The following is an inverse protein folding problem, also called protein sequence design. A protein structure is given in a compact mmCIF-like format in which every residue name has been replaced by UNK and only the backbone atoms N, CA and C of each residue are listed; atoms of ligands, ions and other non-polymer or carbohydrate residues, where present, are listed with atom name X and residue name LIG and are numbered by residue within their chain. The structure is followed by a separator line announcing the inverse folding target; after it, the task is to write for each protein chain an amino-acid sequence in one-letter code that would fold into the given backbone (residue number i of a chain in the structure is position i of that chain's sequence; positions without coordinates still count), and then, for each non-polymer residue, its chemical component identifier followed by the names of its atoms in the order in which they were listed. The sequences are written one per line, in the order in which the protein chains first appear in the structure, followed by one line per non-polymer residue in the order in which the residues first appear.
data_IF_988447464880
#
_entry.id   IF_988447464880
#
_cell.length_a   1.000
_cell.length_b   1.000
_cell.length_c   1.000
_cell.angle_alpha   90.00
_cell.angle_beta   90.00
_cell.angle_gamma   90.00
#
_symmetry.space_group_name_H-M   'P 1'
#
loop_
_entity.id
_entity.type
_entity.pdbx_description
1 polymer ?
#
# COMPACT_ATOMS: atom_id res chain seq x y z
N UNK A 1 13.56 -19.24 12.26
CA UNK A 1 12.38 -19.99 12.09
C UNK A 1 12.45 -20.66 11.12
N UNK A 2 12.32 -21.73 10.41
CA UNK A 2 12.73 -22.73 9.52
C UNK A 2 11.33 -22.88 8.78
N UNK A 3 10.07 -22.57 9.25
CA UNK A 3 8.74 -22.43 8.79
C UNK A 3 8.31 -21.13 8.67
N UNK A 4 7.69 -20.76 7.48
CA UNK A 4 6.79 -19.74 7.19
C UNK A 4 5.59 -19.66 7.75
N UNK A 5 4.89 -18.47 8.49
CA UNK A 5 3.62 -18.17 8.82
C UNK A 5 2.71 -17.90 8.26
N UNK A 6 1.86 -18.20 8.34
CA UNK A 6 0.63 -17.47 7.32
C UNK A 6 0.07 -16.30 7.83
N UNK A 7 -0.60 -15.24 7.39
CA UNK A 7 -0.76 -13.99 7.53
C UNK A 7 -2.32 -13.63 6.63
N UNK A 8 -3.53 -13.10 7.23
CA UNK A 8 -3.82 -12.61 6.03
C UNK A 8 -4.62 -10.74 6.49
N UNK A 9 -4.33 -10.52 5.04
CA UNK A 9 -4.77 -9.09 5.40
C UNK A 9 -6.11 -8.59 4.88
N UNK A 10 -6.85 -8.11 5.31
CA UNK A 10 -8.00 -8.08 5.51
C UNK A 10 -8.43 -6.53 5.46
N UNK A 11 -9.66 -5.39 4.83
CA UNK A 11 -9.56 -6.04 3.58
C UNK A 11 -8.29 -5.96 2.84
N UNK A 12 -8.18 -6.73 1.57
CA UNK A 12 -6.56 -6.84 0.84
C UNK A 12 -6.70 -6.02 0.15
N UNK A 13 -7.59 -5.13 -0.97
CA UNK A 13 -7.81 -4.49 -1.78
C UNK A 13 -7.75 -2.93 -1.59
N UNK A 14 -8.01 -2.58 -0.31
CA UNK A 14 -7.46 -0.91 0.18
C UNK A 14 -6.02 -0.65 -0.02
N UNK A 15 -5.82 0.47 0.05
CA UNK A 15 -4.47 1.23 -0.08
C UNK A 15 -3.37 0.54 0.83
N UNK A 16 -4.17 0.58 2.17
CA UNK A 16 -3.31 0.41 3.28
C UNK A 16 -3.02 -1.62 2.81
N UNK A 17 -3.73 -2.20 2.39
CA UNK A 17 -4.22 -3.67 2.41
C UNK A 17 -2.55 -3.82 1.51
N UNK A 18 -2.77 -2.63 0.34
CA UNK A 18 -1.47 -3.15 -1.01
C UNK A 18 -0.35 -2.28 -0.24
N UNK A 19 -0.03 -1.60 0.81
CA UNK A 19 1.30 -1.33 1.55
C UNK A 19 1.82 -2.72 2.30
N UNK A 20 0.81 -3.16 3.06
CA UNK A 20 0.98 -4.07 4.15
C UNK A 20 1.47 -5.60 3.06
N UNK A 21 0.89 -5.26 1.86
CA UNK A 21 1.07 -6.57 1.40
C UNK A 21 2.61 -6.45 0.64
N UNK A 22 3.17 -5.25 -0.14
CA UNK A 22 4.67 -4.63 -0.39
C UNK A 22 5.05 -4.53 0.68
N UNK A 23 4.97 -4.51 2.22
CA UNK A 23 5.91 -4.51 2.85
C UNK A 23 6.40 -6.33 3.39
N UNK A 24 5.23 -7.33 3.04
CA UNK A 24 5.59 -8.33 3.50
C UNK A 24 5.83 -9.56 2.25
N UNK A 25 5.72 -9.02 1.30
CA UNK A 25 5.64 -10.24 -0.14
C UNK A 25 6.57 -10.71 0.09
N UNK A 26 8.10 -10.51 0.18
CA UNK A 26 9.72 -10.82 0.16
C UNK A 26 9.91 -10.96 1.11
N UNK A 27 9.29 -11.10 2.35
CA UNK A 27 9.55 -11.95 3.53
C UNK A 27 9.77 -13.65 3.62
N UNK A 28 10.46 -14.14 4.31
CA UNK A 28 11.44 -15.65 4.45
C UNK A 28 10.61 -15.88 5.68
N UNK A 29 10.09 -15.08 6.41
CA UNK A 29 8.95 -15.35 7.55
C UNK A 29 7.57 -15.80 7.33
N UNK A 30 6.91 -15.05 6.13
CA UNK A 30 6.14 -15.05 6.28
C UNK A 30 5.50 -15.98 4.33
N UNK A 31 3.85 -15.98 4.28
CA UNK A 31 3.05 -16.29 3.78
C UNK A 31 1.82 -15.53 3.75
N UNK A 32 2.44 -14.45 2.70
CA UNK A 32 0.54 -13.43 2.69
C UNK A 32 -0.31 -13.56 1.82
N UNK A 33 -1.53 -13.96 2.68
CA UNK A 33 -2.55 -14.26 1.86
C UNK A 33 -3.87 -12.79 2.11
N UNK A 34 -4.48 -12.95 1.22
CA UNK A 34 -5.38 -11.30 1.30
C UNK A 34 -6.87 -11.98 1.34
N UNK A 35 -7.50 -11.06 1.44
CA UNK A 35 -9.11 -11.50 1.21
C UNK A 35 -9.89 -10.03 1.20
N UNK A 36 -11.04 -10.21 0.61
CA UNK A 36 -11.60 -8.84 0.40
C UNK A 36 -13.20 -9.33 -0.17
N UNK A 37 -14.20 -8.74 0.07
CA UNK A 37 -15.26 -8.41 -0.16
C UNK A 37 -16.05 -8.43 -1.54
N UNK A 38 -15.17 -8.08 -2.26
CA UNK A 38 -15.41 -7.43 -3.74
C UNK A 38 -14.09 -7.42 -4.68
N UNK A 39 -14.76 -7.58 -6.09
CA UNK A 39 -13.03 -7.60 -6.57
C UNK A 39 -12.38 -6.63 -7.03
N UNK A 40 -11.42 -6.10 -6.50
CA UNK A 40 -10.76 -5.35 -6.80
C UNK A 40 -8.84 -5.47 -6.87
N UNK A 41 -8.61 -4.50 -7.22
CA UNK A 41 -6.91 -4.42 -7.64
C UNK A 41 -5.89 -5.54 -7.00
N UNK A 42 -6.76 -5.86 -5.67
CA UNK A 42 -5.73 -7.13 -4.98
C UNK A 42 -5.75 -8.30 -5.92
N UNK A 43 -6.60 -8.49 -6.74
CA UNK A 43 -6.58 -9.97 -7.38
C UNK A 43 -5.57 -9.34 -8.79
N UNK A 44 -5.38 -8.55 -8.85
CA UNK A 44 -3.72 -8.62 -10.05
C UNK A 44 -3.17 -8.60 -8.96
N UNK A 45 -2.57 -8.39 -7.62
CA UNK A 45 -1.34 -8.29 -7.09
C UNK A 45 -0.77 -9.42 -6.25
N UNK A 46 -2.03 -10.23 -6.13
CA UNK A 46 -1.94 -11.54 -4.97
C UNK A 46 -2.31 -13.04 -6.03
N UNK A 47 -1.00 -13.80 -6.14
CA UNK A 47 -1.01 -15.18 -6.57
C UNK A 47 -2.34 -15.53 -6.04
N UNK A 48 -3.20 -16.20 -7.24
CA UNK A 48 -4.51 -16.56 -7.22
C UNK A 48 -4.62 -17.85 -6.38
N UNK A 49 -3.86 -18.54 -5.90
CA UNK A 49 -3.95 -19.30 -4.70
C UNK A 49 -4.08 -18.49 -3.00
N UNK A 50 -3.30 -17.30 -3.29
CA UNK A 50 -3.46 -16.62 -1.71
C UNK A 50 -4.47 -15.40 -1.63
N UNK A 51 -5.68 -15.56 -2.78
CA UNK A 51 -6.17 -14.54 -2.58
C UNK A 51 -7.44 -15.35 -2.30
N UNK A 52 -8.61 -14.50 -2.03
CA UNK A 52 -9.58 -15.13 -1.20
C UNK A 52 -10.61 -13.95 -1.75
N UNK A 53 -11.50 -13.89 -2.45
CA UNK A 53 -13.07 -13.42 -2.86
C UNK A 53 -13.84 -13.60 -2.49
N UNK A 54 -14.70 -13.40 -1.93
CA UNK A 54 -15.73 -14.00 -1.39
C UNK A 54 -17.23 -12.18 -1.01
N UNK A 55 -17.59 -12.49 -1.79
CA UNK A 55 -19.03 -11.49 -2.17
C UNK A 55 -20.11 -11.46 -0.45
N UNK A 56 -19.54 -12.09 0.41
CA UNK A 56 -20.16 -12.22 1.29
C UNK A 56 -18.81 -11.83 2.73
N UNK A 57 -17.68 -11.20 2.54
CA UNK A 57 -16.98 -10.65 3.07
C UNK A 57 -17.27 -9.14 3.44
N UNK A 58 -18.20 -9.07 4.12
CA UNK A 58 -18.24 -7.77 4.81
C UNK A 58 -18.53 -7.76 6.22
N UNK A 59 -18.13 -7.05 7.31
CA UNK A 59 -17.77 -7.68 8.23
C UNK A 59 -19.81 -6.82 9.68
N UNK A 60 -20.49 -6.21 8.40
CA UNK A 60 -21.69 -6.18 8.91
C UNK A 60 -22.71 -7.23 8.68
N UNK A 61 -22.52 -8.20 8.41
CA UNK A 61 -22.94 -9.96 8.25
C UNK A 61 -22.79 -10.48 9.57
N UNK A 62 -24.03 -11.19 10.10
CA UNK A 62 -24.09 -11.86 10.73
C UNK A 62 -23.82 -13.44 10.74
N UNK A 63 -23.51 -13.97 10.08
CA UNK A 63 -22.42 -14.90 9.10
C UNK A 63 -21.13 -14.44 8.74
N UNK A 64 -20.65 -13.56 9.20
CA UNK A 64 -19.19 -13.04 8.95
C UNK A 64 -17.77 -14.02 9.68
N UNK A 65 -18.03 -13.99 10.61
CA UNK A 65 -17.29 -14.89 12.02
C UNK A 65 -16.99 -16.29 11.32
N UNK A 66 -18.20 -16.71 11.34
CA UNK A 66 -18.09 -18.06 10.48
C UNK A 66 -17.69 -18.58 9.71
N UNK A 67 -17.63 -17.70 8.14
CA UNK A 67 -17.00 -17.96 7.13
C UNK A 67 -15.51 -17.57 7.38
N UNK A 68 -15.42 -16.43 8.33
CA UNK A 68 -13.69 -16.02 7.84
C UNK A 68 -12.69 -16.85 8.73
N UNK A 69 -13.03 -17.40 9.96
CA UNK A 69 -12.88 -18.57 10.37
C UNK A 69 -12.59 -20.20 9.81
N UNK A 70 -13.69 -20.18 8.69
CA UNK A 70 -13.09 -21.33 7.80
C UNK A 70 -12.16 -20.87 6.88
N UNK A 71 -11.96 -19.90 6.48
CA UNK A 71 -11.11 -19.77 5.48
C UNK A 71 -9.77 -19.40 6.48
N UNK A 72 -9.61 -18.93 7.56
CA UNK A 72 -8.11 -19.37 9.06
C UNK A 72 -8.04 -20.49 8.91
N UNK A 73 -8.90 -21.50 9.26
CA UNK A 73 -8.61 -22.42 9.39
C UNK A 73 -7.98 -23.47 8.43
N UNK A 74 -8.80 -23.56 7.33
CA UNK A 74 -8.40 -24.37 5.98
C UNK A 74 -6.91 -23.68 5.43
N UNK A 75 -6.54 -22.64 5.66
CA UNK A 75 -5.21 -22.18 5.10
C UNK A 75 -4.51 -21.78 6.07
N UNK A 76 -4.34 -22.43 7.01
CA UNK A 76 -3.64 -22.37 8.66
C UNK A 76 -3.75 -20.95 9.05
N UNK A 77 -3.81 -20.27 8.90
CA UNK A 77 -3.31 -18.05 8.91
C UNK A 77 -3.67 -18.08 10.16
N UNK A 78 -2.38 -17.99 10.73
CA UNK A 78 -2.25 -17.32 12.58
C UNK A 78 -2.29 -16.01 13.06
N UNK A 79 -2.29 -15.07 11.72
CA UNK A 79 -2.60 -13.82 12.18
C UNK A 79 -3.68 -13.05 10.89
N UNK A 80 -4.01 -12.25 11.13
CA UNK A 80 -4.67 -11.21 10.67
C UNK A 80 -4.37 -9.85 10.76
N UNK A 81 -4.22 -8.93 9.71
CA UNK A 81 -3.79 -7.95 9.36
C UNK A 81 -5.14 -6.79 9.45
N UNK A 82 -6.00 -6.19 10.13
CA UNK A 82 -7.17 -4.98 10.06
C UNK A 82 -6.17 -3.66 9.05
N UNK A 83 -7.06 -3.75 7.41
CA UNK A 83 -6.99 -2.48 6.59
C UNK A 83 -7.77 -1.37 6.85
N UNK A 84 -9.00 -1.31 7.84
CA UNK A 84 -9.47 0.04 7.56
C UNK A 84 -9.98 0.06 9.24
N UNK A 85 -10.78 1.23 9.59
CA UNK A 85 -10.64 1.67 11.23
C UNK A 85 -11.70 0.64 11.73
N UNK A 86 -12.95 0.58 11.26
CA UNK A 86 -13.94 -0.58 11.38
C UNK A 86 -13.63 -1.48 11.54
N UNK A 87 -12.95 -2.30 10.48
CA UNK A 87 -12.75 -3.34 10.54
C UNK A 87 -11.16 -4.13 11.58
N UNK A 88 -10.59 -2.78 11.99
CA UNK A 88 -9.70 -2.46 13.28
C UNK A 88 -10.71 -3.34 14.37
N UNK A 89 -11.87 -2.23 14.58
CA UNK A 89 -12.38 -2.62 15.48
C UNK A 89 -13.39 -3.62 15.95
N UNK A 90 -13.67 -4.38 14.75
CA UNK A 90 -14.67 -5.05 14.82
C UNK A 90 -13.89 -6.14 14.91
N UNK A 91 -13.01 -6.35 14.46
CA UNK A 91 -12.19 -7.35 14.50
C UNK A 91 -11.64 -7.87 16.09
N UNK A 92 -10.82 -6.81 16.26
CA UNK A 92 -10.75 -6.82 17.72
C UNK A 92 -11.34 -6.88 18.62
N UNK A 93 -12.97 -6.47 18.87
CA UNK A 93 -14.05 -6.82 19.53
C UNK A 93 -14.14 -7.99 19.52
N UNK A 94 -14.02 -8.98 18.39
CA UNK A 94 -14.07 -10.82 18.29
C UNK A 94 -12.94 -10.79 17.86
N UNK A 95 -11.82 -10.41 18.76
CA UNK A 95 -10.97 -11.54 18.79
C UNK A 95 -11.08 -12.58 19.81
N UNK A 96 -11.06 -13.05 20.51
CA UNK A 96 -11.85 -14.25 21.33
C UNK A 96 -12.61 -15.72 20.13
N UNK A 97 -13.61 -15.12 19.60
CA UNK A 97 -14.00 -15.83 18.24
C UNK A 97 -13.07 -16.43 17.16
N UNK A 98 -12.24 -15.71 16.68
CA UNK A 98 -11.29 -15.51 15.76
C UNK A 98 -10.04 -16.98 15.94
N UNK A 99 -10.19 -17.74 15.13
CA UNK A 99 -9.31 -18.49 14.81
C UNK A 99 -7.46 -18.40 14.58
N UNK A 100 -7.52 -16.73 14.58
CA UNK A 100 -6.31 -16.33 13.85
C UNK A 100 -6.26 -15.16 15.07
N UNK A 101 -5.25 -14.62 15.31
CA UNK A 101 -4.70 -13.89 16.34
C UNK A 101 -4.31 -12.23 15.43
N UNK A 102 -5.57 -11.38 16.19
CA UNK A 102 -5.60 -9.50 15.39
C UNK A 102 -4.22 -9.26 15.34
N UNK A 103 -3.87 -8.76 14.42
CA UNK A 103 -2.51 -8.11 14.77
C UNK A 103 -2.86 -6.46 15.01
N UNK A 104 -2.96 -5.49 16.13
CA UNK A 104 -3.03 -4.60 16.47
C UNK A 104 -3.33 -4.65 17.58
N UNK A 105 -3.81 -3.19 18.38
CA UNK A 105 -4.29 -2.64 19.32
C UNK A 105 -5.80 -3.65 20.05
N UNK A 106 -5.88 -3.30 21.39
CA UNK A 106 -7.35 -3.88 22.03
C UNK A 106 -8.81 -3.14 21.61
N UNK A 107 -9.65 -4.01 22.03
CA UNK A 107 -10.80 -3.60 21.12
C UNK A 107 -11.01 -1.53 22.08
N UNK A 108 -10.88 -1.38 23.14
CA UNK A 108 -10.59 -0.32 24.02
C UNK A 108 -9.75 0.70 22.77
N UNK A 109 -9.04 0.41 22.42
CA UNK A 109 -8.12 1.67 21.78
C UNK A 109 -8.58 1.80 20.76
N UNK A 110 -9.23 0.63 20.08
CA UNK A 110 -10.39 1.01 18.85
C UNK A 110 -11.00 1.93 18.98
N UNK A 111 -11.91 1.85 19.77
CA UNK A 111 -13.08 1.99 19.38
C UNK A 111 -13.17 3.53 20.23
N UNK A 112 -11.89 4.16 21.13
CA UNK A 112 -11.37 5.30 21.24
C UNK A 112 -11.15 5.83 20.36
N UNK A 113 -10.46 5.40 19.05
CA UNK A 113 -9.83 5.81 17.85
C UNK A 113 -10.90 5.93 16.90
N UNK A 114 -11.96 4.96 17.25
CA UNK A 114 -12.87 5.00 16.02
C UNK A 114 -14.16 6.73 15.82
N UNK A 115 -14.10 7.01 17.36
CA UNK A 115 -14.94 8.01 17.33
C UNK A 115 -13.94 9.07 18.36
N UNK A 116 -14.33 10.47 17.01
CA UNK A 116 -13.92 11.70 17.84
C UNK A 116 -13.88 12.35 19.03
N UNK A 117 -15.58 12.00 19.43
CA UNK A 117 -15.93 12.29 20.36
C UNK A 117 -15.27 11.60 22.19
N UNK A 118 -14.94 10.12 21.68
CA UNK A 118 -13.88 9.20 22.97
C UNK A 118 -12.92 10.01 22.77
N UNK A 119 -12.28 9.77 21.55
CA UNK A 119 -10.87 10.67 21.33
C UNK A 119 -10.55 12.30 22.09
N UNK A 120 -11.49 12.79 21.71
CA UNK A 120 -11.43 14.02 22.56
C UNK A 120 -11.71 14.03 23.83
N UNK A 121 -12.47 13.56 24.52
CA UNK A 121 -13.08 13.06 25.89
C UNK A 121 -11.59 13.07 26.75
N UNK A 122 -11.02 11.77 26.36
CA UNK A 122 -10.13 11.01 26.53
C UNK A 122 -8.96 12.14 26.70
N UNK A 123 -8.60 13.17 25.60
CA UNK A 123 -7.52 14.19 25.98
C UNK A 123 -7.78 15.09 26.16
N UNK A 124 -9.11 15.73 26.97
CA UNK A 124 -9.77 16.91 26.94
C UNK A 124 -8.81 17.86 28.08
N UNK A 125 -7.97 16.96 29.02
CA UNK A 125 -7.28 17.71 29.42
C UNK A 125 -6.25 18.02 28.99
N UNK A 126 -5.65 17.68 27.60
CA UNK A 126 -4.65 18.02 27.20
C UNK A 126 -4.65 19.50 26.48
N UNK A 127 -3.82 20.09 26.53
CA UNK A 127 -3.80 21.58 25.66
C UNK A 127 -3.68 21.16 24.03
N UNK A 128 -3.17 20.09 23.08
CA UNK A 128 -3.32 19.76 22.25
C UNK A 128 -4.46 18.79 21.58
N UNK A 129 -5.62 18.74 22.55
CA UNK A 129 -6.95 18.10 22.39
C UNK A 129 -7.76 19.55 21.80
N UNK A 130 -8.15 19.75 20.67
CA UNK A 130 -9.24 21.15 20.12
C UNK A 130 -9.89 21.27 20.94
N UNK A 131 -10.33 22.61 20.94
CA UNK A 131 -11.65 23.16 21.41
C UNK A 131 -12.83 22.26 20.73
N UNK A 132 -13.81 21.58 21.36
CA UNK A 132 -14.91 21.06 21.25
C UNK A 132 -16.02 21.74 21.87
N UNK A 133 -17.11 22.07 21.00
CA UNK A 133 -18.33 22.40 21.46
C UNK A 133 -19.58 21.14 21.67
N UNK A 134 -19.74 21.60 23.09
CA UNK A 134 -20.85 20.72 23.18
C UNK A 134 -22.20 20.65 22.74
N UNK A 135 -22.38 22.32 22.40
CA UNK A 135 -23.94 22.60 22.30
C UNK A 135 -23.86 23.98 20.66
N UNK A 136 -25.12 23.81 20.35
CA UNK A 136 -24.99 24.77 18.77
C UNK A 136 -25.32 26.33 19.36
N UNK A 137 -26.39 26.29 20.67
CA UNK A 137 -26.57 27.82 21.40
C UNK A 137 -25.13 28.63 21.84
N UNK A 138 -24.10 28.10 21.97
CA UNK A 138 -22.81 28.58 22.52
C UNK A 138 -22.30 30.03 21.74
N UNK A 139 -21.93 30.83 22.14
CA UNK A 139 -21.31 32.23 21.36
C UNK A 139 -19.84 31.55 20.79
N UNK A 140 -19.70 31.31 19.33
CA UNK A 140 -18.48 30.89 19.05
C UNK A 140 -17.96 32.17 17.89
N UNK A 141 -16.68 31.65 18.09
CA UNK A 141 -15.61 32.46 17.07
C UNK A 141 -15.34 31.53 16.05
N UNK A 142 -16.43 31.84 15.01
CA UNK A 142 -16.31 31.61 14.02
C UNK A 142 -14.88 32.24 12.96
N UNK A 143 -14.48 31.22 12.30
CA UNK A 143 -14.96 30.05 11.56
C UNK A 143 -14.94 28.95 12.63
N UNK A 144 -16.09 28.52 13.12
CA UNK A 144 -16.20 26.73 13.57
C UNK A 144 -15.76 25.90 12.56
N UNK A 145 -15.29 23.90 12.74
CA UNK A 145 -15.60 23.14 11.87
C UNK A 145 -16.70 22.28 12.33
N UNK A 146 -17.26 21.68 11.34
CA UNK A 146 -18.24 20.46 11.37
C UNK A 146 -17.53 19.17 10.85
N UNK A 147 -17.98 18.33 12.02
CA UNK A 147 -17.21 16.80 11.19
C UNK A 147 -18.19 15.88 11.78
N UNK A 148 -18.30 14.75 11.07
CA UNK A 148 -19.25 13.39 12.05
C UNK A 148 -18.01 12.66 13.07
N UNK A 149 -18.39 12.20 13.61
CA UNK A 149 -17.95 11.61 14.87
C UNK A 149 -17.41 10.37 14.32
N UNK A 150 -17.46 9.53 13.85
CA UNK A 150 -17.08 8.41 13.13
C UNK A 150 -17.05 8.62 11.41
N UNK A 151 -16.07 8.87 10.95
CA UNK A 151 -15.67 9.04 9.08
C UNK A 151 -14.27 8.87 9.29
N UNK A 152 -14.02 8.88 7.93
CA UNK A 152 -12.70 8.66 7.51
C UNK A 152 -12.79 10.02 5.83
N UNK A 153 -11.60 10.23 5.83
CA UNK A 153 -11.11 11.23 4.63
C UNK A 153 -11.85 12.60 4.44
N UNK A 154 -12.29 13.44 5.24
CA UNK A 154 -12.90 14.09 5.46
C UNK A 154 -14.41 14.41 4.38
N UNK A 155 -15.02 13.14 4.45
CA UNK A 155 -16.33 13.30 4.37
C UNK A 155 -16.94 13.47 5.35
N UNK A 156 -18.19 14.26 4.82
CA UNK A 156 -19.04 15.14 6.17
C UNK A 156 -18.49 16.45 6.70
N UNK A 157 -17.59 16.92 6.13
CA UNK A 157 -16.15 17.75 6.80
C UNK A 157 -17.28 19.31 6.45
N UNK A 158 -17.17 20.07 7.43
CA UNK A 158 -17.68 21.51 6.78
C UNK A 158 -16.73 22.50 7.31
N UNK A 159 -15.76 23.89 6.67
CA UNK A 159 -15.95 24.78 7.54
C UNK A 159 -17.11 25.81 7.49
N UNK A 160 -17.54 26.17 8.67
CA UNK A 160 -18.40 27.01 8.98
C UNK A 160 -17.99 28.28 9.24
N UNK A 161 -18.21 29.85 8.36
CA UNK A 161 -18.59 31.13 8.81
C UNK A 161 -18.99 31.72 9.61
N UNK A 162 -20.49 31.06 9.77
CA UNK A 162 -21.01 31.93 10.52
C UNK A 162 -22.48 31.06 11.23
N UNK A 163 -23.22 31.73 11.78
CA UNK A 163 -24.22 31.27 12.53
C UNK A 163 -25.89 30.37 11.81
N UNK A 164 -25.70 31.07 10.65
CA UNK A 164 -26.41 30.47 9.51
C UNK A 164 -26.44 29.77 8.89
N UNK A 165 -24.84 29.78 8.74
CA UNK A 165 -24.56 28.33 8.11
C UNK A 165 -24.21 26.93 9.06
N UNK A 166 -24.11 27.13 9.99
CA UNK A 166 -23.83 25.97 11.23
C UNK A 166 -25.42 26.06 11.97
N UNK A 167 -26.31 26.92 11.93
CA UNK A 167 -27.69 25.94 11.35
C UNK A 167 -28.05 25.28 10.54
N UNK A 168 -28.02 25.56 9.55
CA UNK A 168 -27.95 25.06 8.04
C UNK A 168 -27.59 23.44 8.13
N UNK A 169 -26.22 23.38 8.67
CA UNK A 169 -26.05 21.94 8.66
C UNK A 169 -25.94 21.06 9.50
N UNK A 170 -26.08 21.75 10.71
CA UNK A 170 -26.77 21.22 11.98
C UNK A 170 -28.26 20.47 11.57
N UNK A 171 -29.31 21.12 11.16
CA UNK A 171 -30.73 21.23 11.24
C UNK A 171 -30.59 19.16 10.05
N UNK A 172 -30.09 19.47 9.04
CA UNK A 172 -29.34 18.52 8.01
C UNK A 172 -28.70 17.38 8.82
N UNK A 173 -27.73 17.29 9.60
CA UNK A 173 -26.88 16.47 9.97
C UNK A 173 -26.59 16.84 11.37
N UNK A 174 -27.79 16.60 12.51
CA UNK A 174 -27.60 16.61 13.88
C UNK A 174 -26.74 15.99 14.61
N UNK A 175 -25.90 15.79 13.96
CA UNK A 175 -24.85 14.63 14.77
C UNK A 175 -23.65 15.09 14.62
N UNK A 176 -23.28 16.18 13.70
CA UNK A 176 -22.24 16.75 13.12
C UNK A 176 -21.42 17.04 14.75
N UNK A 177 -20.66 16.67 15.26
CA UNK A 177 -19.39 17.40 16.04
C UNK A 177 -18.63 18.92 15.57
N UNK A 178 -18.82 19.58 16.49
CA UNK A 178 -18.71 21.40 16.58
C UNK A 178 -17.40 21.31 16.79
N UNK A 179 -16.30 21.70 16.24
CA UNK A 179 -14.97 21.78 17.29
C UNK A 179 -14.28 23.53 16.48
N UNK A 180 -13.31 24.13 17.31
CA UNK A 180 -12.74 25.32 16.81
C UNK A 180 -12.16 24.46 14.78
N UNK A 181 -11.68 25.77 14.40
CA UNK A 181 -11.09 25.87 13.18
C UNK A 181 -9.63 26.10 13.23
N UNK A 182 -9.20 24.94 12.90
CA UNK A 182 -7.64 25.20 12.26
C UNK A 182 -7.19 25.02 11.07
N UNK A 183 -6.36 26.07 11.24
CA UNK A 183 -5.99 27.32 9.83
C UNK A 183 -4.40 26.94 9.25
N UNK A 184 -3.90 26.21 10.39
CA UNK A 184 -2.42 25.96 9.73
C UNK A 184 -1.67 24.92 9.17
N UNK A 185 -0.83 24.01 9.17
CA UNK A 185 -0.21 23.19 8.49
C UNK A 185 -0.65 21.74 9.32
N UNK A 186 -0.78 20.78 8.42
CA UNK A 186 -1.28 19.35 9.09
C UNK A 186 -0.72 18.33 8.57
N UNK A 187 -0.45 17.67 9.85
CA UNK A 187 0.51 16.39 10.09
C UNK A 187 0.27 15.06 9.73
N UNK A 188 0.81 14.47 9.58
CA UNK A 188 0.50 12.92 9.65
C UNK A 188 1.33 12.39 11.00
N UNK A 189 1.67 11.82 12.10
CA UNK A 189 2.71 11.28 12.74
C UNK A 189 2.64 9.80 12.88
N UNK A 190 3.64 9.27 12.33
CA UNK A 190 3.51 7.47 12.29
C UNK A 190 4.61 7.12 13.38
N UNK A 191 3.69 5.99 14.17
CA UNK A 191 3.80 5.35 15.56
C UNK A 191 4.18 3.61 15.46
N UNK A 192 5.26 3.59 16.44
CA UNK A 192 5.32 1.74 16.78
C UNK A 192 5.10 1.80 18.36
N UNK A 193 4.49 0.63 19.16
CA UNK A 193 4.25 0.68 20.36
C UNK A 193 5.03 -0.62 20.13
N UNK A 194 5.50 -1.57 20.78
CA UNK A 194 5.96 -2.86 21.11
C UNK A 194 4.88 -3.27 22.10
N UNK A 195 4.81 -4.65 22.17
CA UNK A 195 4.05 -5.50 23.00
C UNK A 195 4.00 -5.11 24.72
N UNK A 196 5.41 -4.95 25.11
CA UNK A 196 5.51 -4.63 26.20
C UNK A 196 4.88 -3.06 26.72
N UNK A 197 3.92 -2.30 25.32
CA UNK A 197 3.98 -1.01 25.46
C UNK A 197 5.14 0.59 25.65
N UNK A 198 6.23 -0.28 25.36
CA UNK A 198 6.97 0.91 24.72
C UNK A 198 6.87 1.31 23.58
N UNK A 199 6.74 3.12 23.71
CA UNK A 199 6.81 3.63 22.33
C UNK A 199 8.22 3.85 21.32
N UNK A 200 8.28 2.59 20.59
CA UNK A 200 9.94 2.61 19.70
C UNK A 200 10.21 3.29 19.01
N UNK A 201 9.56 4.36 18.11
CA UNK A 201 9.51 4.83 16.94
C UNK A 201 7.88 6.00 16.61
N UNK A 202 8.42 7.13 16.45
CA UNK A 202 7.54 8.41 16.25
C UNK A 202 7.98 8.92 14.81
N UNK A 203 7.73 9.46 13.38
CA UNK A 203 8.27 9.85 12.61
C UNK A 203 6.85 10.81 11.80
N UNK A 204 7.07 12.04 12.31
CA UNK A 204 6.27 13.02 11.14
C UNK A 204 6.39 12.92 9.89
N UNK A 205 5.25 13.47 9.35
CA UNK A 205 5.38 13.97 7.90
C UNK A 205 4.39 14.42 7.64
N UNK A 206 4.54 15.44 6.27
CA UNK A 206 3.57 16.42 5.75
C UNK A 206 2.42 15.34 5.12
N UNK A 207 1.39 16.82 4.49
CA UNK A 207 0.38 16.33 4.12
C UNK A 207 0.21 17.40 2.71
N UNK A 208 0.95 17.32 1.82
CA UNK A 208 1.26 18.62 0.62
C UNK A 208 0.35 18.54 -0.45
N UNK A 209 0.12 17.12 -0.79
CA UNK A 209 -1.04 16.60 -1.54
C UNK A 209 -2.23 15.83 -1.20
N UNK A 210 -3.69 15.79 -1.00
CA UNK A 210 -4.68 14.97 -0.12
C UNK A 210 -5.72 14.60 -1.14
N UNK A 211 -6.21 13.00 -1.22
CA UNK A 211 -7.06 12.95 -1.97
C UNK A 211 -7.79 11.91 -0.88
N UNK A 212 -8.93 11.65 -1.45
CA UNK A 212 -9.95 10.75 -0.34
C UNK A 212 -9.00 10.70 0.96
N UNK A 213 -8.34 11.65 1.40
CA UNK A 213 -8.33 11.12 2.69
C UNK A 213 -6.82 10.84 3.15
N UNK A 214 -6.24 10.34 1.68
CA UNK A 214 -5.35 9.69 1.86
C UNK A 214 -3.94 11.11 1.20
N UNK A 215 -2.82 10.74 2.01
CA UNK A 215 -1.58 11.89 1.27
C UNK A 215 -0.70 11.15 0.09
N UNK A 216 -0.94 11.87 -0.86
CA UNK A 216 -0.23 11.79 -2.51
C UNK A 216 0.76 12.21 -2.51
N UNK A 217 1.25 13.05 -1.89
CA UNK A 217 2.68 13.97 -1.58
C UNK A 217 3.10 13.94 -0.47
N UNK A 218 3.80 13.46 0.08
CA UNK A 218 4.69 13.38 1.84
C UNK A 218 5.86 13.47 1.99
N UNK A 219 6.33 14.47 2.29
CA UNK A 219 8.06 14.69 2.95
C UNK A 219 8.05 13.76 4.69
N UNK A 220 9.10 13.37 4.89
CA UNK A 220 9.88 13.59 6.30
C UNK A 220 9.78 15.11 7.08
N UNK A 221 9.46 14.93 8.19
CA UNK A 221 9.84 15.77 8.92
C UNK A 221 10.35 15.65 9.90
N UNK A 222 11.44 17.02 10.25
CA UNK A 222 11.87 16.28 12.26
C UNK A 222 11.07 16.33 13.25
N UNK A 223 10.98 15.20 13.86
CA UNK A 223 10.54 15.46 15.59
C UNK A 223 10.49 16.36 16.21
N UNK A 224 9.39 17.32 16.41
CA UNK A 224 9.70 17.92 17.79
C UNK A 224 9.24 17.46 18.87
N UNK A 225 9.24 18.59 19.86
CA UNK A 225 9.39 17.95 21.39
C UNK A 225 7.94 18.10 21.62
N UNK A 226 7.38 18.89 21.21
CA UNK A 226 5.51 19.06 20.75
C UNK A 226 5.05 18.21 20.07
N UNK A 227 5.51 17.32 19.29
CA UNK A 227 4.73 16.38 18.50
C UNK A 227 5.17 15.06 19.43
N UNK A 228 6.83 14.63 20.06
CA UNK A 228 6.64 13.90 21.06
C UNK A 228 6.08 13.78 22.14
N UNK A 229 5.38 14.99 22.59
CA UNK A 229 4.71 14.92 24.03
C UNK A 229 3.37 14.53 22.88
N UNK A 230 2.48 14.61 22.21
CA UNK A 230 1.70 14.42 21.85
C UNK A 230 1.68 12.61 21.96
N UNK A 231 2.25 12.18 20.89
CA UNK A 231 2.76 10.71 20.91
C UNK A 231 2.68 9.85 22.15
N UNK A 232 3.45 10.46 22.95
CA UNK A 232 3.30 10.07 24.21
C UNK A 232 2.35 9.82 24.88
N UNK A 233 1.61 11.24 25.31
CA UNK A 233 0.29 11.03 25.93
C UNK A 233 -0.30 10.56 25.32
N UNK A 234 -0.45 9.81 23.88
CA UNK A 234 -1.52 9.11 23.61
C UNK A 234 -1.17 7.68 23.90
N UNK A 235 0.11 7.03 23.94
CA UNK A 235 0.56 5.99 24.14
C UNK A 235 0.16 5.66 25.87
N UNK A 236 0.57 6.85 26.26
CA UNK A 236 0.32 6.61 27.83
C UNK A 236 -1.25 6.28 28.68
N UNK A 237 -1.95 6.99 27.59
CA UNK A 237 -3.19 6.93 28.24
C UNK A 237 -4.07 5.43 27.62
N UNK A 238 -3.39 4.82 26.83
CA UNK A 238 -4.48 4.27 25.91
C UNK A 238 -3.31 2.94 25.74
N UNK A 239 -3.97 1.29 25.58
CA UNK A 239 -2.64 0.21 25.28
C UNK A 239 -2.68 0.17 23.85
N UNK A 240 -1.73 1.20 22.99
CA UNK A 240 -1.09 1.09 22.06
C UNK A 240 -0.54 -0.28 21.59
N UNK A 241 -0.67 -1.41 20.31
CA UNK A 241 0.43 -2.48 19.96
C UNK A 241 0.57 -2.76 18.52
N UNK A 242 1.56 -2.67 17.98
CA UNK A 242 2.19 -2.26 16.79
C UNK A 242 2.06 -1.12 16.32
N UNK A 243 2.08 -1.31 15.13
CA UNK A 243 2.16 0.13 14.37
C UNK A 243 0.68 1.39 14.38
N UNK A 244 0.70 2.33 14.37
CA UNK A 244 -0.31 3.12 14.74
C UNK A 244 0.05 4.68 14.22
N UNK A 245 -0.97 5.39 13.80
CA UNK A 245 -0.76 6.91 13.77
C UNK A 245 -1.84 7.92 14.26
N UNK A 246 -1.14 9.43 14.47
CA UNK A 246 -2.05 10.30 15.12
C UNK A 246 -1.82 11.72 13.64
N UNK A 247 -2.63 12.28 13.44
CA UNK A 247 -3.24 13.48 12.93
C UNK A 247 -3.23 14.45 13.67
N UNK A 248 -2.27 15.69 13.17
CA UNK A 248 -2.26 17.25 14.19
C UNK A 248 -1.98 17.89 13.25
N UNK A 249 -2.95 19.27 13.59
CA UNK A 249 -3.06 19.84 12.45
C UNK A 249 -3.14 21.71 13.51
N UNK A 250 -2.00 22.60 13.22
CA UNK A 250 -1.93 24.10 13.85
C UNK A 250 -3.44 24.87 13.78
N UNK A 251 -3.22 25.21 15.28
CA UNK A 251 -4.55 26.56 15.46
C UNK A 251 -3.74 27.55 14.77
N UNK A 252 -4.37 28.64 14.90
CA UNK A 252 -3.96 30.36 14.94
C UNK A 252 -2.34 30.46 16.26
N UNK A 253 -2.34 29.70 16.65
CA UNK A 253 -1.16 30.07 18.08
C UNK A 253 0.07 28.96 17.03
N UNK A 254 -0.65 28.66 16.43
CA UNK A 254 0.98 27.92 15.46
C UNK A 254 1.29 26.52 16.34
N UNK A 255 0.03 26.37 17.31
CA UNK A 255 0.59 24.72 17.83
C UNK A 255 -0.49 23.39 17.61
N UNK A 256 0.06 22.13 17.81
CA UNK A 256 -0.78 21.31 16.98
C UNK A 256 -1.78 20.71 18.00
N UNK A 257 -2.96 20.34 17.34
CA UNK A 257 -4.24 20.14 18.12
C UNK A 257 -4.25 19.24 17.19
N UNK A 258 -4.68 17.73 17.91
CA UNK A 258 -5.23 16.65 17.83
C UNK A 258 -6.41 16.26 16.64
N UNK A 259 -6.05 16.17 15.86
CA UNK A 259 -7.36 15.65 14.37
C UNK A 259 -8.17 14.38 14.75
N UNK A 260 -7.37 13.22 14.86
CA UNK A 260 -7.52 11.76 15.09
C UNK A 260 -6.19 11.03 15.18
N UNK A 261 -6.33 9.87 15.62
CA UNK A 261 -5.90 8.87 15.90
C UNK A 261 -6.45 7.44 15.25
N UNK A 262 -5.25 5.99 14.94
CA UNK A 262 -5.70 4.96 14.36
C UNK A 262 -4.68 3.75 15.10
N UNK A 263 -5.25 3.22 15.80
CA UNK A 263 -4.20 1.73 15.97
C UNK A 263 -4.18 1.21 14.79
N UNK A 264 -3.37 1.38 14.07
CA UNK A 264 -3.11 0.64 12.14
C UNK A 264 -2.39 1.08 11.86
N UNK A 265 -1.52 0.29 10.54
CA UNK A 265 -1.11 0.96 9.98
C UNK A 265 -1.82 1.91 8.70
N UNK A 266 -0.97 2.65 8.52
CA UNK A 266 -1.32 3.80 7.56
C UNK A 266 -0.84 3.93 5.99
N UNK A 267 -1.51 3.89 4.58
CA UNK A 267 -1.13 3.69 3.58
C UNK A 267 0.29 3.96 3.59
N UNK A 268 0.05 5.70 4.08
CA UNK A 268 1.61 6.48 3.67
C UNK A 268 2.79 6.03 4.69
N UNK A 269 2.72 4.85 5.57
CA UNK A 269 3.98 4.83 6.15
C UNK A 269 5.10 3.73 5.27
N UNK A 270 4.15 3.87 4.02
CA UNK A 270 5.54 3.47 3.20
C UNK A 270 6.97 4.22 2.71
N UNK A 271 6.52 5.50 3.56
CA UNK A 271 7.70 6.24 3.20
C UNK A 271 8.80 5.78 3.86
N UNK A 272 8.19 5.82 5.58
CA UNK A 272 9.48 5.20 6.55
C UNK A 272 9.44 4.12 6.01
N UNK A 273 9.16 2.75 5.53
CA UNK A 273 9.34 1.28 4.90
C UNK A 273 10.54 1.87 3.95
N UNK A 274 10.69 2.59 3.28
CA UNK A 274 12.29 2.93 2.46
C UNK A 274 13.06 3.75 3.14
N UNK A 275 13.04 3.95 4.12
CA UNK A 275 14.20 4.71 5.42
C UNK A 275 14.53 3.28 6.43
N UNK A 276 13.60 2.41 5.97
CA UNK A 276 13.96 0.97 6.96
C UNK A 276 12.79 0.62 7.79
N UNK A 277 11.90 1.33 8.24
CA UNK A 277 10.82 0.89 9.24
C UNK A 277 10.11 0.23 8.24
N UNK A 278 9.62 -1.03 8.53
CA UNK A 278 8.81 -2.02 7.74
C UNK A 278 7.83 -1.90 9.51
N UNK A 279 7.03 -1.48 9.14
CA UNK A 279 5.62 -1.51 10.17
C UNK A 279 4.95 -2.79 10.51
N UNK A 280 4.90 -3.45 8.97
CA UNK A 280 4.35 -4.25 9.44
C UNK A 280 4.62 -5.59 9.49
N UNK A 281 5.85 -5.73 8.98
CA UNK A 281 6.82 -6.87 9.43
C UNK A 281 7.16 -6.71 11.32
N UNK A 282 7.44 -5.84 11.61
CA UNK A 282 7.89 -5.27 13.11
C UNK A 282 6.83 -5.87 13.73
N UNK A 283 5.57 -5.39 12.78
CA UNK A 283 4.30 -5.68 13.92
C UNK A 283 3.84 -6.62 13.96
N UNK A 284 4.31 -7.87 12.74
CA UNK A 284 4.32 -9.52 12.69
C UNK A 284 5.61 -9.79 13.84
N UNK A 285 6.15 -9.36 14.22
CA UNK A 285 7.25 -10.16 15.07
C UNK A 285 6.85 -10.13 16.43
N UNK A 286 6.34 -8.12 16.52
CA UNK A 286 5.96 -7.94 17.81
C UNK A 286 4.64 -8.91 18.45
N UNK A 287 3.55 -9.16 17.52
CA UNK A 287 2.53 -10.04 17.74
C UNK A 287 3.39 -11.08 18.18
N UNK A 288 4.08 -11.89 17.87
CA UNK A 288 4.94 -13.03 17.97
C UNK A 288 5.19 -13.04 19.55
N UNK A 289 5.47 -11.87 19.85
CA UNK A 289 6.31 -11.55 21.15
C UNK A 289 8.05 -11.44 21.29
N UNK A 290 8.14 -11.37 20.39
CA UNK A 290 9.82 -10.87 20.08
C UNK A 290 10.12 -9.61 20.29
N UNK A 291 11.14 -9.26 21.05
CA UNK A 291 11.96 -7.74 21.38
C UNK A 291 11.80 -7.74 19.35
N UNK A 292 12.04 -6.53 19.63
CA UNK A 292 12.16 -5.70 18.17
C UNK A 292 13.08 -4.38 18.62
N UNK A 293 13.96 -3.57 17.70
CA UNK A 293 14.66 -2.32 17.85
C UNK A 293 14.31 -2.11 16.14
N UNK A 294 13.86 -0.23 16.40
CA UNK A 294 13.94 0.00 15.37
C UNK A 294 15.13 0.64 14.66
N UNK A 295 15.40 0.31 13.16
CA UNK A 295 16.49 0.76 12.45
C UNK A 295 15.70 1.75 11.35
N UNK A 296 16.38 2.90 11.75
CA UNK A 296 15.49 4.21 10.64
C UNK A 296 16.78 4.65 9.74
N UNK A 297 16.95 5.17 8.82
CA UNK A 297 18.19 5.35 7.95
C UNK A 297 18.07 6.66 7.98
N UNK A 298 18.64 7.69 7.58
CA UNK A 298 18.63 9.34 8.32
C UNK A 298 19.15 9.61 6.52
N UNK A 299 18.32 9.94 6.00
CA UNK A 299 18.21 10.65 4.61
C UNK A 299 17.18 11.24 4.21
N UNK A 300 17.00 12.06 3.34
CA UNK A 300 15.60 12.95 3.10
C UNK A 300 14.94 11.92 1.84
N UNK A 301 13.85 11.51 2.65
CA UNK A 301 12.78 11.04 1.21
C UNK A 301 11.48 11.74 1.74
N UNK A 302 10.77 11.78 -0.20
CA UNK A 302 9.98 12.23 -0.42
C UNK A 302 8.89 11.60 -1.30
N UNK A 303 7.54 11.14 -0.59
CA UNK A 303 7.09 9.82 -1.42
C UNK A 303 6.15 10.77 -2.33
N UNK A 304 5.84 10.55 -3.50
CA UNK A 304 4.60 10.80 -4.20
C UNK A 304 3.89 9.77 -5.24
N UNK A 305 2.55 9.48 -5.04
CA UNK A 305 1.66 9.09 -5.83
C UNK A 305 0.98 8.94 -7.12
N UNK A 306 0.98 8.04 -7.86
CA UNK A 306 -0.44 8.09 -9.16
C UNK A 306 -1.22 7.08 -9.45
N UNK A 307 -1.70 6.83 -9.69
CA UNK A 307 -2.33 5.57 -10.55
C UNK A 307 -1.76 4.91 -10.73
N UNK A 308 -1.61 3.63 -11.07
CA UNK A 308 -0.69 2.61 -11.98
C UNK A 308 -1.23 1.22 -12.17
N UNK A 309 -1.07 1.33 -13.59
CA UNK A 309 -1.98 0.12 -14.37
C UNK A 309 -1.53 -1.61 -13.96
N UNK A 310 -2.70 -2.36 -14.00
CA UNK A 310 -2.05 -3.69 -14.16
C UNK A 310 -2.81 -4.46 -15.19
N UNK A 311 -1.92 -4.96 -15.79
CA UNK A 311 -2.88 -5.87 -17.24
C UNK A 311 -2.92 -7.84 -16.47
N UNK A 312 -4.14 -7.78 -17.33
CA UNK A 312 -4.23 -9.22 -17.18
C UNK A 312 -4.29 -9.79 -18.60
N UNK A 313 -3.39 -9.54 -19.65
CA UNK A 313 -3.89 -10.59 -21.41
C UNK A 313 -3.54 -12.40 -20.85
N UNK A 314 -4.54 -12.73 -21.52
CA UNK A 314 -4.91 -13.95 -21.25
C UNK A 314 -4.47 -14.44 -23.21
N UNK A 315 -2.97 -14.32 -22.67
CA UNK A 315 -1.83 -14.87 -24.29
C UNK A 315 -1.27 -16.05 -23.57
N UNK A 316 -0.97 -16.79 -24.10
CA UNK A 316 -0.57 -18.93 -23.73
C UNK A 316 1.14 -18.63 -24.66
N UNK A 317 2.08 -18.52 -23.68
CA UNK A 317 3.16 -18.59 -24.59
C UNK A 317 4.33 -19.83 -24.00
N UNK A 318 5.10 -19.99 -24.87
CA UNK A 318 6.11 -20.77 -24.12
C UNK A 318 7.69 -20.27 -25.03
N UNK A 319 7.37 -19.75 -26.21
CA UNK A 319 9.09 -19.08 -26.70
C UNK A 319 8.82 -17.50 -26.69
N UNK A 320 9.73 -17.07 -26.09
CA UNK A 320 9.97 -15.20 -26.66
C UNK A 320 10.87 -14.80 -27.60
N UNK A 321 10.39 -15.24 -28.61
CA UNK A 321 11.51 -14.29 -29.74
C UNK A 321 11.35 -12.19 -29.46
N UNK A 322 13.00 -12.10 -29.09
CA UNK A 322 13.25 -10.40 -29.23
C UNK A 322 13.86 -10.00 -29.68
N UNK A 323 14.04 -8.93 -29.77
CA UNK A 323 15.36 -8.17 -31.06
C UNK A 323 16.14 -7.59 -29.91
N UNK A 324 17.59 -7.28 -29.94
CA UNK A 324 18.38 -6.57 -29.15
C UNK A 324 18.57 -4.81 -28.86
N UNK A 325 18.44 -4.79 -30.33
CA UNK A 325 18.57 -3.00 -30.11
C UNK A 325 17.48 -2.13 -30.43
N UNK A 326 17.45 -1.25 -29.29
CA UNK A 326 16.04 -0.05 -29.28
C UNK A 326 15.23 -1.43 -28.27
N UNK A 327 15.38 -2.46 -28.22
CA UNK A 327 14.56 -3.35 -27.57
C UNK A 327 15.08 -3.50 -26.13
N UNK A 328 16.19 -4.65 -26.27
CA UNK A 328 16.85 -5.40 -24.67
C UNK A 328 17.57 -3.82 -24.61
N UNK A 329 18.56 -2.98 -25.32
CA UNK A 329 19.36 -2.35 -25.30
C UNK A 329 18.99 -1.04 -25.69
N UNK A 330 19.62 0.59 -25.62
CA UNK A 330 19.80 1.48 -26.29
C UNK A 330 21.26 1.91 -25.62
N UNK A 331 22.12 1.75 -26.73
CA UNK A 331 23.76 1.98 -26.94
C UNK A 331 23.96 1.72 -25.52
N UNK A 332 24.31 2.02 -24.18
CA UNK A 332 24.67 1.67 -22.94
C UNK A 332 23.63 1.19 -22.10
N UNK A 333 22.61 1.90 -22.18
CA UNK A 333 21.12 1.53 -21.91
C UNK A 333 20.54 0.13 -21.91
N UNK A 334 20.46 -0.11 -20.83
CA UNK A 334 19.41 -1.59 -20.36
C UNK A 334 18.11 -1.05 -20.35
N UNK A 335 17.09 -1.58 -21.19
CA UNK A 335 15.78 -1.35 -20.90
C UNK A 335 15.20 -2.52 -19.64
N UNK A 336 15.08 -2.09 -18.43
CA UNK A 336 14.97 -2.74 -16.76
C UNK A 336 13.74 -3.52 -17.08
N UNK A 337 12.77 -3.01 -17.27
CA UNK A 337 11.69 -3.57 -17.62
C UNK A 337 11.37 -4.76 -18.75
N UNK A 338 12.09 -4.60 -19.50
CA UNK A 338 12.31 -6.04 -20.33
C UNK A 338 13.31 -7.11 -19.82
N UNK A 339 14.22 -6.78 -18.96
CA UNK A 339 15.14 -7.52 -18.60
C UNK A 339 14.28 -8.09 -17.28
N UNK A 340 13.33 -7.83 -16.73
CA UNK A 340 12.96 -7.98 -15.48
C UNK A 340 11.87 -9.45 -16.22
N UNK A 341 11.22 -8.93 -17.21
CA UNK A 341 10.58 -9.87 -17.90
C UNK A 341 11.34 -11.22 -18.56
N UNK A 342 12.57 -10.78 -19.28
CA UNK A 342 13.41 -11.90 -19.59
C UNK A 342 13.51 -12.94 -18.33
N UNK A 343 13.94 -12.30 -17.07
CA UNK A 343 14.25 -13.01 -16.06
C UNK A 343 12.90 -13.40 -15.58
N UNK A 344 11.88 -13.49 -15.50
CA UNK A 344 10.77 -13.31 -15.38
C UNK A 344 10.17 -15.11 -16.22
N UNK A 345 10.30 -14.89 -17.33
CA UNK A 345 10.30 -15.78 -18.33
C UNK A 345 11.55 -16.99 -17.98
N UNK A 346 12.58 -16.64 -17.54
CA UNK A 346 13.66 -17.45 -17.26
C UNK A 346 12.98 -18.39 -15.86
N UNK A 347 12.25 -17.77 -15.24
CA UNK A 347 12.04 -18.76 -13.81
C UNK A 347 10.51 -18.96 -14.18
N UNK A 348 10.10 -19.20 -15.01
CA UNK A 348 8.96 -19.82 -15.78
C UNK A 348 9.28 -20.54 -16.65
N UNK A 349 10.54 -20.72 -17.06
CA UNK A 349 11.24 -22.09 -17.96
C UNK A 349 10.76 -22.23 -19.20
N UNK A 350 10.62 -20.68 -19.42
CA UNK A 350 9.80 -20.56 -21.21
C UNK A 350 11.66 -20.24 -21.86
N UNK A 351 10.90 -20.92 -23.05
CA UNK A 351 12.11 -20.37 -24.09
C UNK A 351 12.59 -19.06 -24.72
N UNK A 352 13.42 -18.15 -24.44
CA UNK A 352 14.01 -17.19 -24.77
C UNK A 352 15.08 -17.02 -25.82
N UNK A 353 14.29 -16.26 -27.39
CA UNK A 353 15.17 -16.48 -27.95
C UNK A 353 15.73 -15.08 -28.57
N UNK A 354 16.97 -14.63 -28.41
CA UNK A 354 17.60 -13.27 -28.84
C UNK A 354 17.47 -13.50 -30.79
N UNK A 355 16.92 -12.81 -31.28
CA UNK A 355 16.53 -12.32 -33.02
C UNK A 355 17.28 -10.80 -33.24
N UNK A 356 18.39 -10.77 -34.15
CA UNK A 356 18.69 -9.61 -33.54
C UNK A 356 19.57 -9.79 -35.18
N UNK A 357 19.19 -7.98 -36.05
CA UNK A 357 20.14 -7.45 -36.96
C UNK A 357 21.53 -6.72 -36.83
N UNK A 358 21.59 -6.80 -35.54
CA UNK A 358 23.27 -6.45 -34.76
C UNK A 358 24.46 -6.35 -35.60
N UNK A 359 24.84 -4.52 -35.88
CA UNK A 359 25.76 -4.57 -36.68
C UNK A 359 27.41 -4.81 -36.23
N UNK A 360 27.53 -4.72 -34.68
CA UNK A 360 28.37 -5.08 -34.40
C UNK A 360 28.79 -6.27 -33.53
N UNK A 361 30.02 -6.84 -32.87
CA UNK A 361 29.98 -7.85 -32.00
C UNK A 361 29.26 -8.07 -30.92
N UNK A 362 28.41 -8.69 -31.14
CA UNK A 362 27.31 -9.50 -30.77
C UNK A 362 27.67 -9.62 -29.13
N UNK A 363 28.69 -10.60 -29.24
CA UNK A 363 28.79 -11.47 -27.79
C UNK A 363 29.76 -10.05 -27.12
N UNK A 364 30.52 -9.22 -27.87
CA UNK A 364 31.17 -7.95 -27.04
C UNK A 364 30.31 -7.18 -26.21
N UNK A 365 28.92 -6.83 -27.43
CA UNK A 365 28.04 -5.72 -26.81
C UNK A 365 27.22 -6.64 -25.47
N UNK A 366 26.78 -7.99 -25.85
CA UNK A 366 26.16 -8.99 -24.62
C UNK A 366 26.65 -8.29 -23.35
N UNK A 367 28.33 -9.14 -23.45
CA UNK A 367 29.22 -8.18 -22.03
C UNK A 367 29.19 -7.55 -21.66
N UNK A 368 29.49 -6.46 -22.48
CA UNK A 368 29.68 -4.71 -22.05
C UNK A 368 27.80 -4.33 -21.46
N UNK A 369 27.07 -4.45 -21.71
CA UNK A 369 26.03 -4.20 -21.22
C UNK A 369 25.41 -5.54 -19.95
N UNK A 370 26.24 -5.79 -19.51
CA UNK A 370 26.07 -7.11 -18.78
C UNK A 370 25.16 -8.33 -18.94
N UNK A 371 24.76 -8.25 -19.63
CA UNK A 371 23.85 -9.52 -20.37
C UNK A 371 24.09 -10.89 -20.36
N UNK A 372 24.08 -12.09 -19.92
CA UNK A 372 24.68 -13.04 -20.15
C UNK A 372 24.31 -13.81 -21.08
N UNK A 373 24.80 -14.26 -22.33
CA UNK A 373 24.19 -15.31 -23.28
C UNK A 373 23.34 -16.36 -22.84
N UNK A 374 23.84 -17.25 -21.91
CA UNK A 374 22.93 -18.02 -21.25
C UNK A 374 21.47 -17.56 -20.41
N UNK A 375 20.98 -16.51 -20.60
CA UNK A 375 20.01 -15.96 -20.68
C UNK A 375 19.14 -16.61 -22.11
N UNK A 376 19.72 -16.48 -22.98
CA UNK A 376 18.88 -16.85 -24.25
C UNK A 376 18.93 -18.48 -24.62
N UNK A 377 17.58 -19.39 -24.59
CA UNK A 377 17.90 -20.68 -25.28
C UNK A 377 18.67 -20.85 -26.45
N UNK A 378 18.56 -19.79 -27.52
CA UNK A 378 19.45 -19.58 -28.56
C UNK A 378 19.47 -18.69 -29.07
N UNK A 379 20.26 -17.67 -29.88
CA UNK A 379 20.71 -16.52 -30.19
C UNK A 379 20.94 -16.75 -31.91
N UNK A 380 20.09 -15.63 -33.08
CA UNK A 380 19.87 -15.46 -34.02
C UNK A 380 20.27 -14.36 -34.48
N UNK A 381 21.58 -14.11 -34.88
CA UNK A 381 22.55 -13.07 -35.22
C UNK A 381 22.25 -13.18 -37.12
N UNK A 382 21.17 -12.63 -37.80
CA UNK A 382 20.44 -11.77 -38.86
C UNK A 382 21.66 -11.07 -40.23
N UNK A 383 21.64 -11.03 -41.14
CA UNK A 383 22.31 -9.96 -42.01
C UNK A 383 20.92 -8.84 -42.28
N UNK A 384 21.52 -7.88 -42.51
CA UNK A 384 20.12 -6.57 -42.66
C UNK A 384 19.42 -7.13 -43.63
N UNK A 385 19.38 -7.75 -44.91
CA UNK A 385 18.43 -8.03 -45.36
C UNK A 385 17.32 -9.05 -45.12
N UNK A 386 17.65 -9.74 -44.11
CA UNK A 386 17.03 -11.27 -43.93
C UNK A 386 15.51 -10.64 -42.74
N UNK A 387 14.60 -11.11 -43.45
CA UNK A 387 13.84 -11.08 -42.52
C UNK A 387 13.31 -11.59 -40.87
N UNK A 388 13.15 -11.21 -39.98
CA UNK A 388 12.65 -12.28 -38.74
C UNK A 388 11.70 -13.12 -38.76
N UNK A 389 10.91 -13.13 -39.45
CA UNK A 389 9.39 -14.00 -39.42
C UNK A 389 10.43 -15.05 -40.24
N UNK A 390 11.10 -15.53 -40.84
CA UNK A 390 12.01 -16.68 -41.57
C UNK A 390 12.24 -17.53 -40.52
N UNK A 391 12.42 -17.09 -39.78
CA UNK A 391 13.55 -17.51 -38.55
C UNK A 391 12.51 -17.64 -37.26
N UNK A 392 11.66 -17.09 -37.24
CA UNK A 392 10.65 -17.82 -35.62
C UNK A 392 9.61 -18.83 -36.44
N UNK A 393 9.82 -19.71 -34.83
CA UNK A 393 8.63 -20.85 -34.86
C UNK A 393 7.15 -20.26 -34.34
N UNK A 394 6.47 -20.24 -34.90
CA UNK A 394 5.21 -19.25 -34.47
C UNK A 394 4.57 -19.94 -33.55
N UNK A 395 4.59 -21.70 -33.42
CA UNK A 395 4.04 -22.49 -32.40
C UNK A 395 4.32 -21.77 -30.75
N UNK A 396 3.47 -21.37 -30.05
CA UNK A 396 3.31 -21.13 -28.85
C UNK A 396 4.33 -19.89 -28.25
N UNK A 397 4.53 -18.58 -29.72
CA UNK A 397 5.57 -17.82 -29.68
C UNK A 397 5.03 -16.55 -29.15
N UNK A 398 5.34 -15.56 -29.36
CA UNK A 398 5.35 -13.70 -29.07
C UNK A 398 6.71 -13.53 -29.46
N UNK A 399 6.81 -12.26 -30.39
CA UNK A 399 7.80 -11.44 -30.81
C UNK A 399 7.80 -9.79 -30.11
N UNK A 400 8.82 -9.66 -29.52
CA UNK A 400 9.15 -8.09 -29.01
C UNK A 400 10.43 -7.51 -29.91
N UNK A 401 9.89 -6.47 -30.05
CA UNK A 401 10.72 -5.38 -31.39
C UNK A 401 10.23 -3.71 -31.23
N UNK A 402 10.86 -2.95 -31.12
CA UNK A 402 10.69 -1.88 -31.10
C UNK A 402 9.89 -1.16 -32.32
N UNK A 403 10.83 -2.22 -33.62
CA UNK A 403 10.72 -1.42 -35.00
C UNK A 403 10.00 -1.93 -35.62
N UNK A 404 8.81 -0.95 -35.68
CA UNK A 404 7.22 -1.48 -36.24
C UNK A 404 7.09 -2.36 -37.66
N UNK A 405 7.95 -2.04 -37.96
CA UNK A 405 7.68 -2.93 -39.88
C UNK A 405 8.06 -4.15 -39.29
N UNK A 406 9.26 -4.69 -38.29
CA UNK A 406 9.79 -6.03 -38.25
C UNK A 406 8.40 -6.77 -37.57
N UNK A 407 8.05 -5.64 -36.90
CA UNK A 407 6.35 -6.41 -35.71
C UNK A 407 5.28 -6.84 -36.80
N UNK A 408 5.22 -5.40 -37.77
CA UNK A 408 4.18 -5.62 -39.16
C UNK A 408 4.45 -7.08 -39.53
N UNK A 409 5.32 -7.59 -40.51
CA UNK A 409 6.11 -8.43 -41.09
C UNK A 409 5.82 -9.28 -40.52
N UNK A 410 6.24 -9.81 -39.27
CA UNK A 410 6.19 -11.04 -38.12
C UNK A 410 4.39 -11.28 -38.04
N UNK A 411 3.63 -10.26 -37.78
CA UNK A 411 2.54 -10.31 -37.09
C UNK A 411 1.36 -10.87 -38.45
N UNK A 412 1.66 -10.07 -40.00
CA UNK A 412 0.93 -10.58 -41.03
C UNK A 412 1.38 -11.94 -41.75
N UNK A 413 2.76 -12.30 -41.67
CA UNK A 413 3.33 -13.80 -42.15
C UNK A 413 2.69 -15.04 -41.14
N UNK A 414 3.05 -14.67 -39.64
CA UNK A 414 2.81 -15.64 -38.79
C UNK A 414 1.40 -15.37 -37.87
N UNK A 415 1.14 -14.68 -38.13
CA UNK A 415 -0.68 -14.17 -37.21
C UNK A 415 0.26 -14.89 -35.76
N UNK A 416 1.41 -14.65 -35.48
CA UNK A 416 1.25 -14.49 -33.46
C UNK A 416 1.34 -13.35 -33.06
N UNK A 417 1.13 -13.14 -31.38
CA UNK A 417 0.95 -11.56 -30.85
C UNK A 417 2.48 -10.74 -30.99
N UNK A 418 2.82 -9.63 -31.07
CA UNK A 418 4.07 -8.79 -31.85
C UNK A 418 3.73 -7.92 -30.41
N UNK A 419 4.97 -7.22 -29.59
CA UNK A 419 4.81 -6.37 -28.33
C UNK A 419 5.55 -4.91 -28.93
N UNK A 420 5.81 -4.10 -28.69
CA UNK A 420 6.61 -2.67 -28.30
C UNK A 420 7.15 -2.90 -27.11
N UNK A 421 8.28 -2.21 -26.79
CA UNK A 421 9.00 -2.34 -25.43
C UNK A 421 8.35 -1.29 -24.59
N UNK A 422 7.75 -0.55 -24.83
CA UNK A 422 6.57 -0.09 -23.61
C UNK A 422 5.26 -1.12 -23.58
N UNK A 423 4.20 -1.61 -24.44
CA UNK A 423 3.38 -3.30 -24.02
C UNK A 423 4.35 -4.20 -23.28
N UNK A 424 5.08 -4.83 -23.18
CA UNK A 424 6.03 -5.49 -22.28
C UNK A 424 5.16 -5.37 -20.80
N UNK A 425 4.96 -4.43 -20.33
CA UNK A 425 4.44 -4.31 -19.12
C UNK A 425 3.14 -5.28 -18.74
N UNK A 426 2.27 -5.39 -20.43
CA UNK A 426 1.10 -6.11 -20.25
C UNK A 426 1.90 -7.57 -19.94
N UNK A 427 2.80 -7.58 -20.32
CA UNK A 427 3.68 -9.53 -19.71
C UNK A 427 3.71 -10.08 -18.31
N UNK A 428 4.30 -8.85 -17.72
CA UNK A 428 4.60 -9.18 -16.74
C UNK A 428 3.60 -9.44 -15.65
N UNK A 429 3.80 -9.92 -14.46
CA UNK A 429 3.32 -10.79 -13.91
C UNK A 429 4.07 -10.14 -12.61
#
# INVERSE_FOLDING_TARGET
MNKKRNVLIFPAGSEIGLEIYNSLKYSHHLDVYGASGKKDHASFIYPDEKYIEDKCFYIGRDDFIERLNEHLKSRHIEFIYPTHDSVALFLAENSEALAAKVIGSCAETNRVARSKCLTYRQFSSHGFCPIVYDRPDMVFSYPVFLKPDEGQGGKGAFRVDSRAELDFYLDRFPDLLITEYLPGDELSVDCFTDFRGDLLFIGPRTRERVQMGISFRTSKVDLSDEIKDIAYAINNSLRLNGAWFFQVKKDFSDRYKLLEFAPRQASTMGLYRHTGVNFALLSFFNACGMPINILCNDYYVELDRCLHNRFRADIVYDKVYIDLDETIIDGRYVHDRVMAFIYQCRNQKKQIILITKHRYDLSETLRRSCISKSLFSKIIHLEDAENKWEYIDPVGSIFIDNYWHDRQLVHDALGIPVFDVDAVECLLR
#
